data_IF_152629361043
#
_entry.id   IF_152629361043
#
_cell.length_a   1.000
_cell.length_b   1.000
_cell.length_c   1.000
_cell.angle_alpha   90.00
_cell.angle_beta   90.00
_cell.angle_gamma   90.00
#
_symmetry.space_group_name_H-M   'P 1'
#
loop_
_entity.id
_entity.type
_entity.pdbx_description
1 polymer ?
#
# COMPACT_ATOMS: atom_id res chain seq x y z
N UNK A 1 19.68 21.54 -118.95
CA UNK A 1 19.89 22.63 -119.79
C UNK A 1 20.93 23.21 -119.03
N UNK A 2 22.51 23.40 -118.98
CA UNK A 2 23.21 24.05 -118.75
C UNK A 2 23.82 23.84 -117.55
N UNK A 3 25.44 23.13 -117.23
CA UNK A 3 26.38 23.77 -117.20
C UNK A 3 26.18 24.75 -115.91
N UNK A 4 27.49 24.66 -114.86
CA UNK A 4 29.14 23.63 -115.11
C UNK A 4 29.89 23.93 -113.90
N UNK A 5 30.93 23.33 -114.17
CA UNK A 5 32.92 23.62 -113.82
C UNK A 5 32.66 23.47 -112.55
N UNK A 6 33.54 23.06 -111.81
CA UNK A 6 35.07 22.46 -112.41
C UNK A 6 35.99 21.53 -110.99
N UNK A 7 36.84 20.93 -111.57
CA UNK A 7 37.95 20.63 -111.21
C UNK A 7 38.21 21.26 -109.60
N UNK A 8 38.69 19.90 -108.85
CA UNK A 8 40.54 19.05 -108.85
C UNK A 8 41.75 19.96 -108.78
N UNK A 9 42.74 19.55 -108.30
CA UNK A 9 43.08 18.63 -107.67
C UNK A 9 44.07 18.69 -106.27
N UNK A 10 44.92 18.07 -105.55
CA UNK A 10 46.28 17.28 -105.45
C UNK A 10 46.90 18.01 -104.31
N UNK A 11 47.85 17.33 -103.34
CA UNK A 11 49.31 17.19 -103.13
C UNK A 11 49.38 18.33 -101.96
N UNK A 12 49.56 18.08 -100.50
CA UNK A 12 50.88 17.35 -100.43
C UNK A 12 52.23 18.63 -100.43
N UNK A 13 52.93 19.04 -99.64
CA UNK A 13 53.27 19.02 -97.72
C UNK A 13 54.18 20.60 -98.58
N UNK A 14 54.23 20.76 -97.15
CA UNK A 14 54.77 20.78 -95.69
C UNK A 14 54.70 21.77 -94.94
N UNK A 15 54.27 21.36 -93.24
CA UNK A 15 55.34 22.18 -92.78
C UNK A 15 54.98 21.73 -91.23
N UNK A 16 56.10 22.16 -90.00
CA UNK A 16 56.24 21.36 -88.96
C UNK A 16 56.23 22.27 -87.74
N UNK A 17 55.32 22.19 -86.97
CA UNK A 17 55.45 22.96 -85.51
C UNK A 17 53.73 22.19 -84.92
N UNK A 18 53.56 22.28 -83.65
CA UNK A 18 54.48 22.32 -82.54
C UNK A 18 54.23 21.25 -81.17
N UNK A 19 54.72 20.88 -80.50
CA UNK A 19 54.10 19.63 -78.85
C UNK A 19 53.36 20.72 -78.42
N UNK A 20 52.02 20.33 -78.26
CA UNK A 20 51.69 20.90 -76.67
C UNK A 20 51.14 18.96 -76.08
N UNK A 21 52.50 18.97 -75.07
CA UNK A 21 52.45 17.86 -74.71
C UNK A 21 52.17 18.38 -73.06
N UNK A 22 50.50 18.46 -72.87
CA UNK A 22 49.59 18.84 -71.92
C UNK A 22 48.19 17.87 -71.62
N UNK A 23 47.71 17.63 -73.06
CA UNK A 23 45.84 17.64 -72.74
C UNK A 23 45.15 16.17 -73.33
N UNK A 24 46.63 15.06 -72.74
CA UNK A 24 46.02 13.90 -72.62
C UNK A 24 44.60 13.42 -71.05
N UNK A 25 43.74 13.54 -71.95
CA UNK A 25 42.35 13.73 -70.78
C UNK A 25 42.66 12.63 -70.15
N UNK A 26 42.62 12.92 -68.63
CA UNK A 26 42.31 11.76 -67.82
C UNK A 26 40.73 11.47 -67.97
N UNK A 27 40.68 10.69 -68.98
CA UNK A 27 39.11 9.91 -68.29
C UNK A 27 39.55 9.12 -67.31
N UNK A 28 38.81 9.59 -66.09
CA UNK A 28 38.40 9.12 -64.98
C UNK A 28 37.51 8.03 -64.99
N UNK A 29 37.70 6.80 -65.20
CA UNK A 29 37.13 5.48 -65.79
C UNK A 29 36.94 5.30 -64.27
N UNK A 30 35.15 5.71 -63.78
CA UNK A 30 34.53 5.63 -62.60
C UNK A 30 35.09 3.62 -61.37
N UNK A 31 35.62 3.98 -61.05
CA UNK A 31 35.59 2.50 -60.47
C UNK A 31 34.23 2.04 -60.22
N UNK A 32 34.10 0.50 -60.06
CA UNK A 32 32.58 -0.04 -60.03
C UNK A 32 32.44 0.77 -58.39
N UNK A 33 32.48 0.32 -57.65
CA UNK A 33 31.87 0.90 -56.40
C UNK A 33 31.47 2.35 -56.82
N UNK A 34 32.02 3.25 -57.21
CA UNK A 34 31.47 4.61 -57.92
C UNK A 34 30.27 4.53 -58.71
N UNK A 35 30.22 3.38 -59.52
CA UNK A 35 28.94 3.79 -60.33
C UNK A 35 28.20 3.25 -59.50
N UNK A 36 28.51 2.09 -58.76
CA UNK A 36 27.18 1.84 -57.42
C UNK A 36 26.77 2.81 -56.75
N UNK A 37 27.74 3.58 -55.99
CA UNK A 37 27.15 4.60 -55.24
C UNK A 37 26.67 5.64 -55.99
N UNK A 38 26.88 5.69 -57.34
CA UNK A 38 26.07 6.81 -57.47
C UNK A 38 24.85 6.35 -58.41
N UNK A 39 24.57 5.31 -58.60
CA UNK A 39 23.49 4.73 -59.08
C UNK A 39 22.32 4.88 -57.44
N UNK A 40 23.01 4.58 -56.22
CA UNK A 40 22.58 4.29 -54.71
C UNK A 40 21.90 6.22 -54.76
N UNK A 41 22.90 7.27 -54.70
CA UNK A 41 22.55 8.49 -54.28
C UNK A 41 20.93 9.14 -55.38
N UNK A 42 21.14 8.12 -56.58
CA UNK A 42 20.11 8.90 -57.73
C UNK A 42 18.78 8.43 -57.22
N UNK A 43 18.76 6.94 -56.16
CA UNK A 43 17.56 7.00 -56.02
C UNK A 43 16.75 6.95 -54.79
N UNK A 44 15.74 7.81 -54.47
CA UNK A 44 15.10 8.63 -53.39
C UNK A 44 14.95 7.83 -52.26
N UNK A 45 14.43 6.70 -52.70
CA UNK A 45 13.57 5.68 -51.46
C UNK A 45 15.00 5.20 -50.86
N UNK A 46 16.24 4.39 -51.54
CA UNK A 46 17.27 4.68 -51.01
C UNK A 46 18.49 5.10 -49.92
N UNK A 47 18.31 6.77 -50.33
CA UNK A 47 18.67 7.94 -49.86
C UNK A 47 17.65 8.25 -48.52
N UNK A 48 16.15 8.47 -48.39
CA UNK A 48 15.37 7.97 -47.18
C UNK A 48 15.74 6.92 -46.32
N UNK A 49 15.98 5.77 -46.78
CA UNK A 49 16.67 4.68 -45.51
C UNK A 49 18.33 5.28 -45.08
N UNK A 50 18.64 5.90 -45.72
CA UNK A 50 20.44 5.89 -45.65
C UNK A 50 20.06 7.20 -44.46
N UNK A 51 19.00 8.33 -44.50
CA UNK A 51 19.06 8.93 -43.71
C UNK A 51 18.48 8.71 -42.43
N UNK A 52 17.04 7.99 -42.28
CA UNK A 52 16.54 7.26 -41.54
C UNK A 52 17.33 6.41 -40.21
N UNK A 53 18.26 5.68 -41.32
CA UNK A 53 19.67 4.64 -40.19
C UNK A 53 19.78 5.98 -39.52
N UNK A 54 20.74 6.88 -40.78
CA UNK A 54 21.90 8.04 -39.71
C UNK A 54 21.21 8.65 -38.76
N UNK A 55 19.80 9.16 -38.68
CA UNK A 55 19.01 9.53 -37.58
C UNK A 55 18.69 8.39 -36.47
N UNK A 56 18.87 7.46 -36.72
CA UNK A 56 18.30 6.65 -35.64
C UNK A 56 20.09 5.89 -34.93
N UNK A 57 21.19 5.85 -35.24
CA UNK A 57 21.96 6.11 -34.99
C UNK A 57 22.87 6.99 -34.17
N UNK A 58 22.68 8.11 -34.61
CA UNK A 58 22.27 9.26 -34.07
C UNK A 58 21.88 9.43 -32.71
N UNK A 59 20.40 9.40 -32.55
CA UNK A 59 19.23 9.49 -31.87
C UNK A 59 19.80 8.06 -30.69
N UNK A 60 20.24 7.33 -31.06
CA UNK A 60 20.73 5.97 -30.18
C UNK A 60 22.15 6.12 -29.58
N UNK A 61 23.43 6.55 -30.47
CA UNK A 61 24.91 6.71 -29.85
C UNK A 61 25.44 8.31 -29.41
N UNK A 62 24.29 8.89 -29.55
CA UNK A 62 25.11 10.67 -29.14
C UNK A 62 23.62 10.81 -28.26
N UNK A 63 22.11 9.98 -28.01
CA UNK A 63 21.02 10.11 -26.94
C UNK A 63 21.32 10.08 -25.47
N UNK A 64 22.35 9.27 -25.37
CA UNK A 64 23.32 8.79 -23.67
C UNK A 64 23.72 10.61 -23.52
N UNK A 65 24.06 10.92 -24.44
CA UNK A 65 24.30 12.02 -24.27
C UNK A 65 23.52 13.37 -23.78
N UNK A 66 22.32 13.44 -24.30
CA UNK A 66 21.10 14.35 -24.77
C UNK A 66 20.07 13.95 -23.43
N UNK A 67 20.33 12.90 -23.15
CA UNK A 67 19.49 12.45 -21.58
C UNK A 67 19.68 13.01 -20.55
N UNK A 68 19.63 13.31 -19.76
CA UNK A 68 19.97 13.90 -18.39
C UNK A 68 20.05 12.38 -17.46
N UNK A 69 19.65 11.61 -17.76
CA UNK A 69 19.49 9.79 -16.84
C UNK A 69 20.34 9.06 -17.46
N UNK A 70 20.35 8.68 -16.35
CA UNK A 70 21.12 6.83 -16.32
C UNK A 70 20.01 6.10 -16.63
N UNK A 71 20.59 4.95 -17.69
CA UNK A 71 19.94 3.78 -18.44
C UNK A 71 19.05 3.66 -17.11
N UNK A 72 20.10 2.67 -16.10
CA UNK A 72 19.42 2.29 -14.45
C UNK A 72 18.69 3.11 -13.94
N UNK A 73 18.43 4.53 -13.73
CA UNK A 73 17.96 5.89 -13.00
C UNK A 73 15.91 5.06 -12.28
N UNK A 74 16.01 4.91 -11.60
CA UNK A 74 14.69 4.82 -11.15
C UNK A 74 13.89 6.55 -10.49
N UNK A 75 12.98 7.19 -11.06
CA UNK A 75 12.55 7.58 -10.30
C UNK A 75 11.21 7.28 -9.20
N UNK A 76 11.42 8.19 -8.31
CA UNK A 76 9.97 7.79 -7.44
C UNK A 76 9.17 8.92 -6.63
N UNK A 77 8.11 8.76 -6.42
CA UNK A 77 7.34 9.83 -5.93
C UNK A 77 6.62 9.75 -4.37
N UNK A 78 6.42 10.27 -3.20
CA UNK A 78 5.45 10.32 -2.23
C UNK A 78 3.97 9.42 -2.87
N UNK A 79 3.39 8.66 -2.13
CA UNK A 79 2.22 8.14 -2.00
C UNK A 79 2.20 8.20 -0.64
N UNK A 80 1.05 8.75 -0.44
CA UNK A 80 -0.01 8.51 1.03
C UNK A 80 -0.93 6.91 0.88
N UNK A 81 -0.27 6.06 1.46
CA UNK A 81 -1.00 4.31 1.97
C UNK A 81 -1.12 4.27 2.63
N UNK A 82 -2.72 3.88 3.06
CA UNK A 82 -3.39 3.55 4.10
C UNK A 82 -2.94 2.19 4.44
N UNK A 83 -2.38 2.21 5.50
CA UNK A 83 -1.79 0.13 5.60
C UNK A 83 -2.60 -0.21 6.76
N UNK A 84 -3.05 -1.70 6.68
CA UNK A 84 -3.95 -1.99 7.66
C UNK A 84 -2.80 -1.74 9.30
N UNK A 85 -3.43 -1.62 10.17
CA UNK A 85 -2.38 -1.22 11.44
C UNK A 85 -3.01 -1.92 12.72
N UNK A 86 -4.27 -1.74 13.01
CA UNK A 86 -4.65 -2.63 14.22
C UNK A 86 -6.73 -3.01 13.76
N UNK A 87 -6.85 -4.29 14.49
CA UNK A 87 -8.45 -4.68 14.22
C UNK A 87 -9.46 -3.99 15.25
N UNK A 88 -10.55 -3.72 15.49
CA UNK A 88 -10.98 -3.58 16.80
C UNK A 88 -12.10 -4.14 17.11
N UNK A 89 -13.22 -4.98 17.58
CA UNK A 89 -14.03 -5.80 17.46
C UNK A 89 -15.01 -5.34 18.96
N UNK A 90 -16.11 -4.46 18.36
CA UNK A 90 -17.36 -4.49 19.53
C UNK A 90 -17.79 -5.39 20.37
N UNK A 91 -18.06 -5.58 21.36
CA UNK A 91 -18.48 -6.75 21.87
C UNK A 91 -20.11 -6.31 22.20
N UNK A 92 -20.67 -6.41 21.43
CA UNK A 92 -22.57 -5.72 21.15
C UNK A 92 -23.24 -6.95 22.09
N UNK A 93 -22.92 -8.16 22.17
CA UNK A 93 -23.50 -9.40 22.69
C UNK A 93 -23.30 -9.29 24.14
N UNK A 94 -24.44 -9.75 25.43
CA UNK A 94 -23.99 -10.18 26.35
C UNK A 94 -23.33 -11.45 26.87
N UNK A 95 -22.08 -11.26 27.32
CA UNK A 95 -21.40 -12.51 27.58
C UNK A 95 -21.14 -12.86 29.19
N UNK A 96 -21.74 -14.02 29.06
CA UNK A 96 -21.59 -14.87 30.37
C UNK A 96 -20.28 -15.03 31.15
N UNK A 97 -20.01 -15.27 32.81
CA UNK A 97 -19.07 -15.51 33.24
C UNK A 97 -19.75 -16.18 34.75
N UNK A 98 -19.38 -17.61 35.18
CA UNK A 98 -19.77 -18.78 35.87
C UNK A 98 -18.90 -18.29 36.64
N UNK A 99 -19.90 -18.21 38.18
CA UNK A 99 -19.21 -18.62 39.65
C UNK A 99 -18.56 -19.90 39.69
N UNK A 100 -19.98 -20.75 39.22
CA UNK A 100 -20.52 -22.26 39.53
C UNK A 100 -20.94 -23.06 38.03
N UNK A 101 -20.04 -23.49 37.43
CA UNK A 101 -20.41 -23.90 36.43
C UNK A 101 -21.44 -25.11 36.06
N UNK A 102 -21.03 -25.61 37.29
CA UNK A 102 -22.66 -26.62 36.97
C UNK A 102 -23.85 -26.11 37.24
N UNK A 103 -24.24 -25.11 38.21
CA UNK A 103 -25.50 -23.98 38.35
C UNK A 103 -25.69 -23.36 37.05
N UNK A 104 -24.69 -22.73 36.64
CA UNK A 104 -24.63 -21.74 35.66
C UNK A 104 -24.10 -22.31 34.33
N UNK A 105 -24.12 -23.49 33.64
CA UNK A 105 -24.25 -23.90 32.61
C UNK A 105 -25.00 -23.57 31.55
N UNK A 106 -24.27 -23.76 30.09
CA UNK A 106 -24.26 -22.81 28.63
C UNK A 106 -26.06 -22.70 28.49
N UNK A 107 -26.97 -23.67 29.20
CA UNK A 107 -27.98 -24.04 28.49
C UNK A 107 -28.53 -22.63 29.36
N UNK A 108 -28.67 -22.65 30.78
CA UNK A 108 -28.60 -21.66 31.81
C UNK A 108 -28.33 -20.07 31.39
N UNK A 109 -27.41 -19.94 30.77
CA UNK A 109 -26.66 -18.67 30.15
C UNK A 109 -27.30 -18.31 29.05
N UNK A 110 -27.80 -19.38 27.81
CA UNK A 110 -28.68 -19.20 26.71
C UNK A 110 -29.93 -18.75 26.98
N UNK A 111 -30.47 -19.26 28.74
CA UNK A 111 -31.93 -18.79 28.82
C UNK A 111 -31.89 -17.38 29.75
N UNK A 112 -30.80 -16.56 30.33
CA UNK A 112 -30.39 -15.77 30.74
C UNK A 112 -30.96 -14.70 29.74
N UNK A 113 -29.77 -15.49 28.69
CA UNK A 113 -29.95 -14.11 27.53
C UNK A 113 -31.45 -13.63 27.11
N UNK A 114 -32.16 -14.69 26.71
CA UNK A 114 -33.39 -14.66 26.55
C UNK A 114 -34.65 -14.19 27.71
N UNK A 115 -33.85 -14.00 28.37
CA UNK A 115 -34.79 -13.35 29.95
C UNK A 115 -34.24 -11.82 29.63
N UNK A 116 -32.72 -11.61 29.35
CA UNK A 116 -32.91 -10.26 29.34
C UNK A 116 -33.73 -9.83 28.28
N UNK A 117 -33.52 -10.84 27.03
CA UNK A 117 -34.37 -9.83 25.92
C UNK A 117 -35.48 -9.63 25.74
N UNK A 118 -36.11 -10.69 26.90
CA UNK A 118 -37.58 -10.31 27.25
C UNK A 118 -37.59 -9.49 28.01
N UNK A 119 -37.18 -9.01 28.44
CA UNK A 119 -37.00 -8.02 30.19
C UNK A 119 -37.77 -8.75 31.49
N UNK A 120 -37.48 -9.96 31.14
CA UNK A 120 -37.99 -10.67 32.54
C UNK A 120 -37.11 -10.87 33.61
N UNK A 121 -36.95 -10.67 34.70
CA UNK A 121 -36.44 -10.67 36.11
C UNK A 121 -36.24 -12.06 36.46
N UNK A 122 -36.85 -13.20 35.93
CA UNK A 122 -36.39 -14.22 36.50
C UNK A 122 -36.56 -15.33 35.19
N UNK A 123 -36.28 -16.70 35.34
CA UNK A 123 -36.77 -18.00 35.11
C UNK A 123 -36.28 -19.07 35.36
N UNK A 124 -37.16 -20.38 34.90
CA UNK A 124 -36.69 -21.64 35.62
C UNK A 124 -36.16 -22.60 35.19
N UNK A 125 -35.39 -23.01 35.51
CA UNK A 125 -34.68 -24.23 34.40
C UNK A 125 -34.40 -25.72 35.52
N UNK A 126 -34.73 -26.90 34.83
CA UNK A 126 -34.31 -27.93 35.86
C UNK A 126 -34.68 -28.19 36.88
N UNK A 127 -36.27 -27.21 37.32
CA UNK A 127 -36.77 -26.95 38.77
C UNK A 127 -35.92 -26.02 39.91
N UNK A 128 -35.11 -25.83 38.88
CA UNK A 128 -34.57 -24.39 40.05
C UNK A 128 -34.59 -22.79 39.16
N UNK A 129 -34.89 -21.75 40.02
CA UNK A 129 -35.39 -20.93 39.74
C UNK A 129 -34.40 -20.20 40.23
N UNK A 130 -33.96 -19.05 38.54
CA UNK A 130 -32.94 -18.00 38.01
C UNK A 130 -33.38 -16.56 38.32
N UNK A 131 -32.43 -15.76 39.20
CA UNK A 131 -33.49 -14.11 39.50
C UNK A 131 -32.12 -13.78 38.39
N UNK A 132 -32.38 -12.78 37.99
CA UNK A 132 -31.51 -11.95 36.99
C UNK A 132 -31.69 -10.48 38.23
N UNK A 133 -30.22 -10.23 38.71
CA UNK A 133 -30.28 -8.46 39.52
C UNK A 133 -30.05 -7.93 38.48
N UNK A 134 -30.71 -6.87 37.76
CA UNK A 134 -29.55 -6.20 36.99
C UNK A 134 -29.22 -4.75 37.84
N UNK A 135 -28.04 -4.58 37.08
CA UNK A 135 -27.06 -3.58 37.92
C UNK A 135 -26.82 -2.23 37.31
N UNK A 136 -26.72 -2.18 36.10
CA UNK A 136 -26.87 -1.40 34.87
C UNK A 136 -27.40 -2.36 33.40
N UNK A 137 -28.08 -0.92 32.40
CA UNK A 137 -28.17 -1.71 31.31
C UNK A 137 -27.57 -2.61 30.77
N UNK A 138 -25.93 -2.47 30.87
CA UNK A 138 -25.15 -3.50 30.05
C UNK A 138 -24.58 -5.09 30.97
N UNK A 139 -24.96 -5.08 32.61
CA UNK A 139 -24.49 -5.61 33.15
C UNK A 139 -25.61 -6.14 34.34
N UNK A 140 -25.29 -7.46 34.44
CA UNK A 140 -26.66 -8.53 35.20
C UNK A 140 -25.74 -9.78 36.49
N UNK A 141 -26.37 -9.62 37.47
CA UNK A 141 -25.88 -10.70 38.20
C UNK A 141 -26.98 -11.75 38.57
N UNK A 142 -26.26 -13.17 38.51
CA UNK A 142 -27.83 -14.22 38.05
C UNK A 142 -27.43 -14.96 39.55
N UNK A 143 -28.59 -14.98 40.07
CA UNK A 143 -29.08 -16.05 41.54
C UNK A 143 -29.94 -17.05 41.02
N UNK A 144 -29.40 -18.61 42.07
CA UNK A 144 -30.30 -19.15 42.34
C UNK A 144 -30.38 -19.79 43.53
N UNK A 145 -31.38 -19.94 44.57
CA UNK A 145 -31.10 -20.71 46.21
C UNK A 145 -31.08 -19.03 46.76
N UNK A 146 -30.45 -17.59 46.01
CA UNK A 146 -29.78 -16.75 46.97
C UNK A 146 -28.34 -16.53 46.90
N UNK A 147 -27.41 -17.79 46.04
CA UNK A 147 -26.27 -18.27 45.83
C UNK A 147 -26.10 -17.31 44.71
N UNK A 148 -24.85 -16.42 44.41
CA UNK A 148 -24.42 -15.40 42.99
C UNK A 148 -23.96 -16.98 42.12
N UNK A 149 -24.42 -17.44 41.17
CA UNK A 149 -24.18 -18.53 40.17
C UNK A 149 -23.51 -18.10 38.90
N UNK A 150 -23.32 -16.71 38.56
CA UNK A 150 -22.92 -16.14 37.43
C UNK A 150 -23.18 -14.64 37.48
N UNK A 151 -22.58 -14.08 36.32
CA UNK A 151 -22.91 -12.67 35.57
C UNK A 151 -23.08 -12.77 34.40
N UNK A 152 -23.64 -11.79 33.49
CA UNK A 152 -23.80 -11.61 32.29
C UNK A 152 -23.19 -10.02 32.35
N UNK A 153 -22.38 -9.91 31.40
CA UNK A 153 -21.99 -8.39 31.19
C UNK A 153 -21.29 -7.99 29.44
N UNK A 154 -21.82 -6.99 28.58
CA UNK A 154 -21.04 -6.39 27.72
C UNK A 154 -19.67 -6.37 27.83
N UNK A 155 -19.52 -5.47 28.67
CA UNK A 155 -18.12 -5.01 29.05
C UNK A 155 -17.19 -6.40 29.33
N UNK A 156 -16.26 -6.58 29.22
CA UNK A 156 -15.13 -7.28 29.45
C UNK A 156 -13.47 -6.92 30.25
N UNK A 157 -13.13 -7.81 31.27
CA UNK A 157 -12.08 -7.40 31.73
C UNK A 157 -11.11 -8.75 30.95
N UNK A 158 -10.28 -7.78 30.61
CA UNK A 158 -9.17 -7.90 29.69
C UNK A 158 -7.67 -7.65 30.07
N UNK A 159 -6.71 -8.52 30.30
CA UNK A 159 -5.87 -8.87 30.91
C UNK A 159 -4.50 -7.66 30.19
N UNK A 160 -3.72 -6.35 30.67
CA UNK A 160 -2.85 -5.55 29.96
C UNK A 160 -1.44 -6.36 29.69
N UNK A 161 -1.25 -7.17 30.34
CA UNK A 161 0.20 -7.46 30.52
C UNK A 161 0.86 -8.84 30.37
N UNK A 162 -0.37 -9.81 30.00
CA UNK A 162 0.01 -11.22 30.19
C UNK A 162 -1.72 -12.28 29.03
N UNK A 163 -1.69 -13.12 28.92
CA UNK A 163 -2.48 -14.07 28.43
C UNK A 163 -3.46 -14.90 29.95
N UNK A 164 -3.04 -14.45 31.19
CA UNK A 164 -3.79 -14.34 32.20
C UNK A 164 -5.12 -14.13 32.27
N UNK A 165 -6.15 -15.39 32.91
CA UNK A 165 -7.18 -15.28 33.36
C UNK A 165 -7.34 -14.77 34.23
N UNK A 166 -8.35 -14.00 34.72
CA UNK A 166 -8.71 -13.20 35.93
C UNK A 166 -9.68 -14.81 36.47
N UNK A 167 -9.59 -14.59 38.21
CA UNK A 167 -10.78 -15.23 38.62
C UNK A 167 -12.13 -14.87 38.06
N UNK A 168 -13.34 -15.39 38.52
CA UNK A 168 -14.92 -14.98 38.46
C UNK A 168 -14.99 -13.83 39.50
N UNK A 169 -14.35 -14.01 40.73
CA UNK A 169 -14.38 -12.95 42.24
C UNK A 169 -13.61 -11.33 41.58
N UNK A 170 -12.58 -11.79 41.04
CA UNK A 170 -11.37 -9.99 40.61
C UNK A 170 -12.81 -10.04 39.17
N UNK A 171 -13.16 -10.85 38.30
CA UNK A 171 -13.96 -10.36 37.20
C UNK A 171 -15.42 -9.60 37.68
N UNK A 172 -16.06 -10.02 38.94
CA UNK A 172 -17.13 -9.50 39.64
C UNK A 172 -16.79 -8.29 39.84
N UNK A 173 -16.15 -8.48 40.95
CA UNK A 173 -15.60 -7.03 41.90
C UNK A 173 -15.44 -5.89 41.01
N UNK A 174 -14.21 -6.13 40.04
CA UNK A 174 -14.04 -4.90 38.94
C UNK A 174 -14.95 -3.99 38.29
N UNK A 175 -16.37 -5.20 37.82
CA UNK A 175 -17.35 -5.18 36.87
C UNK A 175 -18.54 -4.05 37.72
N UNK A 176 -18.36 -4.27 39.42
CA UNK A 176 -19.32 -4.25 40.18
C UNK A 176 -18.98 -2.57 40.44
N UNK A 177 -17.27 -2.85 40.42
CA UNK A 177 -16.39 -1.09 40.51
C UNK A 177 -16.79 -0.17 39.83
N UNK A 178 -16.67 -0.52 38.50
CA UNK A 178 -16.82 0.59 37.68
C UNK A 178 -18.77 0.44 37.13
N UNK A 179 -19.17 -0.38 37.25
CA UNK A 179 -20.58 0.11 37.44
C UNK A 179 -21.46 0.92 38.57
N UNK A 180 -20.69 0.79 39.80
CA UNK A 180 -21.24 1.61 40.51
C UNK A 180 -20.63 3.06 40.75
N UNK A 181 -19.58 3.04 39.73
CA UNK A 181 -18.67 4.63 39.87
C UNK A 181 -17.98 4.87 41.04
N UNK A 182 -17.22 3.29 41.40
CA UNK A 182 -16.13 3.18 42.57
C UNK A 182 -15.39 3.26 41.94
N UNK A 183 -13.57 3.60 42.58
CA UNK A 183 -12.32 3.60 42.36
C UNK A 183 -11.27 3.23 42.99
N UNK A 184 -11.71 1.58 43.72
CA UNK A 184 -11.07 0.93 44.45
C UNK A 184 -12.33 -0.91 44.74
N UNK A 185 -11.67 -1.66 44.32
CA UNK A 185 -12.38 -3.07 44.72
C UNK A 185 -11.24 -4.02 45.52
N UNK A 186 -11.77 -5.23 46.20
CA UNK A 186 -11.34 -6.04 47.05
C UNK A 186 -11.44 -7.26 46.21
N UNK A 187 -10.47 -7.98 45.64
CA UNK A 187 -10.82 -9.74 45.44
C UNK A 187 -9.42 -10.39 45.74
N UNK A 188 -9.71 -11.29 46.20
CA UNK A 188 -8.82 -12.82 46.37
C UNK A 188 -8.19 -12.16 47.70
N UNK A 189 -8.47 -11.38 48.60
CA UNK A 189 -7.76 -10.52 49.68
C UNK A 189 -6.94 -9.32 49.36
N UNK A 190 -6.64 -8.97 48.21
CA UNK A 190 -5.91 -7.57 47.68
C UNK A 190 -6.81 -6.62 47.16
N UNK A 191 -6.44 -5.65 47.06
CA UNK A 191 -6.83 -4.39 46.84
C UNK A 191 -6.77 -4.13 45.38
N UNK A 192 -7.36 -3.43 44.55
CA UNK A 192 -6.84 -3.07 43.29
C UNK A 192 -7.85 -1.38 43.24
N UNK A 193 -7.44 -0.66 42.45
CA UNK A 193 -8.21 0.23 41.77
C UNK A 193 -8.03 0.84 40.70
N UNK A 194 -9.39 1.50 40.53
CA UNK A 194 -9.63 1.58 38.19
C UNK A 194 -9.81 2.83 38.12
N UNK A 195 -9.08 3.42 37.09
CA UNK A 195 -9.29 4.71 37.04
C UNK A 195 -11.21 4.91 36.13
N UNK A 196 -10.94 6.11 35.37
CA UNK A 196 -12.21 6.51 34.61
C UNK A 196 -11.98 5.79 33.26
N UNK A 197 -10.87 5.34 32.73
CA UNK A 197 -11.18 4.86 31.46
C UNK A 197 -11.14 2.80 31.61
N UNK A 198 -11.80 2.64 33.58
CA UNK A 198 -11.58 1.78 33.77
C UNK A 198 -10.06 0.03 33.19
N UNK A 199 -9.16 1.17 33.10
CA UNK A 199 -7.94 0.52 33.79
C UNK A 199 -7.85 0.21 35.69
N UNK A 200 -7.39 -1.25 35.63
CA UNK A 200 -7.31 -1.76 36.75
C UNK A 200 -5.87 -1.74 37.22
N UNK A 201 -5.06 -1.28 38.68
CA UNK A 201 -4.01 -1.78 38.72
C UNK A 201 -4.10 -2.22 40.44
N UNK A 202 -2.74 -2.87 40.01
CA UNK A 202 -2.36 -3.67 41.46
C UNK A 202 -1.06 -3.03 42.09
N UNK A 203 -0.94 -2.04 43.26
CA UNK A 203 0.33 -1.67 43.28
C UNK A 203 0.34 -0.43 42.54
N UNK A 204 0.12 0.34 42.13
CA UNK A 204 -0.10 1.24 41.06
C UNK A 204 0.83 0.64 39.65
N UNK A 205 0.86 -0.60 39.48
CA UNK A 205 0.84 -1.34 38.51
C UNK A 205 -0.41 -1.44 37.42
N UNK A 206 -0.21 -1.19 36.21
CA UNK A 206 -1.42 -1.99 35.35
C UNK A 206 -1.60 -3.53 34.97
N UNK A 207 -2.37 -3.92 35.43
CA UNK A 207 -2.68 -5.70 35.03
C UNK A 207 -4.19 -5.71 34.53
N UNK A 208 -4.88 -4.70 34.42
CA UNK A 208 -6.10 -4.99 33.19
C UNK A 208 -7.09 -4.10 33.56
N UNK A 209 -7.71 -4.34 32.05
CA UNK A 209 -8.50 -3.12 31.78
C UNK A 209 -10.13 -3.39 31.51
N UNK A 210 -11.30 -2.51 31.45
CA UNK A 210 -12.70 -2.95 31.39
C UNK A 210 -13.05 -2.33 30.40
N UNK A 211 -13.19 -2.97 29.14
CA UNK A 211 -13.23 -2.84 27.69
C UNK A 211 -14.58 -3.40 26.86
N UNK A 212 -15.37 -3.23 26.46
CA UNK A 212 -16.37 -3.53 25.17
C UNK A 212 -15.87 -3.86 24.17
N UNK A 213 -14.57 -3.23 23.82
CA UNK A 213 -13.59 -3.34 22.43
C UNK A 213 -12.70 -4.05 22.82
N UNK A 214 -12.56 -5.36 21.95
CA UNK A 214 -11.09 -5.92 21.76
C UNK A 214 -10.59 -5.09 20.73
N UNK A 215 -9.08 -4.57 21.08
CA UNK A 215 -7.94 -3.81 19.93
C UNK A 215 -6.64 -5.15 19.88
N UNK A 216 -6.64 -5.54 18.78
CA UNK A 216 -5.30 -6.12 18.36
C UNK A 216 -4.72 -5.74 17.56
N UNK A 217 -3.25 -5.77 17.51
CA UNK A 217 -2.45 -5.47 16.26
C UNK A 217 -2.95 -6.37 15.04
N UNK A 218 -2.80 -5.36 13.56
CA UNK A 218 -2.32 -6.62 12.57
C UNK A 218 -1.17 -6.83 12.26
N UNK A 219 -0.58 -6.47 12.98
CA UNK A 219 1.27 -6.94 12.02
C UNK A 219 1.78 -6.71 13.19
N UNK A 220 2.03 -8.28 13.36
CA UNK A 220 2.95 -8.46 14.80
C UNK A 220 4.17 -8.01 15.86
N UNK A 221 5.14 -7.12 14.71
CA UNK A 221 5.52 -6.20 15.12
C UNK A 221 4.95 -4.79 15.52
N UNK A 222 3.86 -4.52 15.95
CA UNK A 222 3.03 -3.67 16.08
C UNK A 222 2.63 -3.64 17.24
N UNK A 223 3.27 -2.66 18.60
CA UNK A 223 2.61 -2.86 20.05
C UNK A 223 1.84 -1.42 20.03
N UNK A 224 0.92 -1.79 20.42
CA UNK A 224 -0.56 -0.60 20.48
C UNK A 224 -0.09 -0.58 21.72
N UNK A 225 0.02 1.03 21.82
CA UNK A 225 0.29 1.23 23.05
C UNK A 225 -1.25 1.42 23.78
N UNK A 226 -1.31 1.95 25.45
CA UNK A 226 -2.58 2.03 26.23
C UNK A 226 -3.43 3.32 25.99
N UNK A 227 -2.54 4.55 25.60
CA UNK A 227 -3.01 6.03 24.97
C UNK A 227 -4.07 5.92 23.50
N UNK A 228 -2.68 5.38 22.47
CA UNK A 228 -3.40 4.80 21.65
C UNK A 228 -4.80 3.85 21.24
N UNK A 229 -4.80 2.51 22.02
CA UNK A 229 -6.47 2.19 22.19
C UNK A 229 -7.30 2.71 23.16
N UNK A 230 -7.18 3.92 23.77
CA UNK A 230 -8.04 4.66 24.18
C UNK A 230 -8.54 5.89 23.49
N UNK A 231 -8.05 6.56 22.90
CA UNK A 231 -8.05 7.59 21.64
C UNK A 231 -8.78 6.67 20.85
N UNK A 232 -8.79 5.68 20.64
CA UNK A 232 -9.17 4.43 19.18
C UNK A 232 -10.85 4.47 19.95
N UNK A 233 -10.78 4.10 21.06
CA UNK A 233 -12.24 3.56 21.42
C UNK A 233 -12.80 4.75 21.65
N UNK A 234 -12.26 5.84 22.12
CA UNK A 234 -13.05 7.51 22.48
C UNK A 234 -13.91 7.54 20.89
N UNK A 235 -13.24 7.46 19.62
CA UNK A 235 -13.01 8.15 18.76
C UNK A 235 -14.60 6.80 17.85
N UNK A 236 -14.14 5.67 18.09
CA UNK A 236 -15.09 4.67 17.91
C UNK A 236 -16.53 4.88 18.77
N UNK A 237 -16.45 5.51 19.61
CA UNK A 237 -17.64 5.73 20.77
C UNK A 237 -18.25 7.15 19.92
N UNK A 238 -17.66 8.12 19.66
CA UNK A 238 -17.95 9.00 18.98
C UNK A 238 -18.19 9.15 17.32
N UNK A 239 -18.21 7.77 17.14
CA UNK A 239 -18.58 7.51 15.32
C UNK A 239 -17.89 8.30 14.48
N UNK A 240 -16.46 8.76 14.76
CA UNK A 240 -15.52 9.37 13.73
C UNK A 240 -15.19 8.56 12.75
N UNK A 241 -14.50 8.94 11.63
CA UNK A 241 -14.36 7.94 10.54
C UNK A 241 -12.42 7.98 10.45
N UNK A 242 -12.16 9.21 10.98
CA UNK A 242 -10.47 9.14 11.26
C UNK A 242 -10.00 9.59 12.78
N UNK A 243 -8.80 9.66 13.14
CA UNK A 243 -8.25 10.39 14.47
C UNK A 243 -6.62 10.80 14.21
N UNK A 244 -6.36 11.67 14.73
CA UNK A 244 -4.77 11.62 14.30
C UNK A 244 -4.03 11.31 16.24
N UNK A 245 -3.03 10.42 15.79
CA UNK A 245 -2.40 9.71 17.21
C UNK A 245 -0.87 10.28 17.00
N UNK A 246 -0.11 11.47 17.79
CA UNK A 246 1.09 11.27 18.10
C UNK A 246 1.62 9.97 18.80
N UNK A 247 2.46 9.72 18.40
CA UNK A 247 3.25 8.47 19.38
C UNK A 247 4.10 9.02 20.21
N UNK A 248 5.04 8.02 20.72
CA UNK A 248 5.56 8.13 22.17
C UNK A 248 7.42 8.95 21.65
N UNK A 249 7.49 8.45 20.53
CA UNK A 249 8.46 9.23 19.72
C UNK A 249 8.36 10.63 18.91
N UNK A 250 7.48 11.27 18.78
CA UNK A 250 6.77 12.57 18.79
C UNK A 250 5.96 12.73 17.07
N UNK A 251 6.05 11.11 16.44
CA UNK A 251 5.51 10.85 15.02
C UNK A 251 4.16 11.37 15.12
N UNK A 252 3.63 11.87 14.39
CA UNK A 252 1.97 12.08 14.12
C UNK A 252 2.10 11.35 12.85
N UNK A 253 0.63 10.56 12.73
CA UNK A 253 0.00 9.92 12.13
C UNK A 253 -1.60 9.88 12.23
N UNK A 254 -2.40 9.63 11.15
CA UNK A 254 -3.90 9.82 10.82
C UNK A 254 -3.73 8.24 10.84
N UNK A 255 -5.24 7.82 11.24
CA UNK A 255 -5.55 6.68 11.47
C UNK A 255 -6.89 6.76 11.13
N UNK A 256 -7.40 6.05 9.78
CA UNK A 256 -8.99 6.04 9.49
C UNK A 256 -9.26 4.56 9.73
N UNK A 257 -10.70 4.54 10.04
CA UNK A 257 -11.57 3.86 10.97
C UNK A 257 -12.97 3.13 9.97
N UNK A 258 -11.85 1.75 9.25
CA UNK A 258 -13.35 1.31 8.45
C UNK A 258 -14.29 0.22 9.05
N UNK A 259 -15.85 0.12 8.92
CA UNK A 259 -15.92 -1.24 9.42
C UNK A 259 -16.11 -2.30 8.49
N UNK A 260 -15.85 -3.15 8.48
CA UNK A 260 -16.18 -4.56 8.05
C UNK A 260 -17.51 -5.35 8.64
N UNK A 261 -18.44 -4.93 7.64
CA UNK A 261 -20.01 -5.92 8.26
C UNK A 261 -19.72 -6.98 8.31
N UNK A 262 -19.09 -7.77 7.24
CA UNK A 262 -18.71 -9.23 7.11
C UNK A 262 -17.61 -10.03 8.05
N UNK A 263 -17.18 -9.75 8.95
CA UNK A 263 -16.30 -9.62 9.98
C UNK A 263 -16.83 -9.35 10.98
N UNK A 264 -17.98 -8.01 11.21
CA UNK A 264 -18.62 -7.10 12.00
C UNK A 264 -16.84 -6.53 13.09
N UNK A 265 -15.88 -6.31 12.74
CA UNK A 265 -14.91 -6.19 13.00
C UNK A 265 -14.45 -4.45 12.23
N UNK A 266 -13.77 -3.47 13.15
CA UNK A 266 -13.42 -2.23 12.75
C UNK A 266 -11.97 -2.72 11.99
N UNK A 267 -11.39 -2.16 10.68
CA UNK A 267 -10.36 -2.01 10.36
C UNK A 267 -9.57 -1.07 10.68
N UNK A 268 -8.71 -0.63 11.10
CA UNK A 268 -8.07 0.69 11.26
C UNK A 268 -6.74 0.96 10.16
N UNK A 269 -6.57 1.46 9.42
CA UNK A 269 -5.37 1.78 8.68
C UNK A 269 -4.52 2.99 8.89
N UNK A 270 -3.47 2.72 9.24
CA UNK A 270 -2.65 4.20 9.64
C UNK A 270 -2.00 4.59 7.86
N UNK A 271 -2.31 5.60 7.75
CA UNK A 271 -2.00 6.77 6.18
C UNK A 271 -0.10 6.95 6.71
N UNK A 272 0.54 6.40 5.81
CA UNK A 272 2.16 6.88 5.81
C UNK A 272 2.21 7.00 4.82
N UNK A 273 3.43 7.86 4.54
CA UNK A 273 4.07 8.39 3.30
C UNK A 273 4.75 7.22 2.98
N UNK A 274 4.63 6.80 2.58
CA UNK A 274 5.54 5.32 1.45
C UNK A 274 6.29 6.29 0.13
N UNK A 275 7.16 6.15 -0.20
CA UNK A 275 8.03 6.45 -1.80
C UNK A 275 7.56 5.09 -2.30
N UNK A 276 7.26 5.13 -3.73
CA UNK A 276 6.58 4.34 -4.17
C UNK A 276 7.39 4.76 -5.72
N UNK A 277 8.12 3.95 -6.61
CA UNK A 277 8.11 4.25 -8.01
C UNK A 277 7.34 5.12 -8.82
N UNK A 278 7.57 6.12 -8.99
CA UNK A 278 6.89 6.69 -9.93
C UNK A 278 6.60 6.29 -11.40
N UNK A 279 5.62 5.01 -11.50
CA UNK A 279 5.13 4.18 -12.62
C UNK A 279 3.91 4.35 -13.37
N UNK A 280 4.34 4.69 -14.73
CA UNK A 280 3.49 4.60 -15.83
C UNK A 280 3.19 6.34 -15.76
N UNK A 281 4.22 7.30 -15.24
CA UNK A 281 3.32 8.43 -15.35
C UNK A 281 3.55 9.27 -16.89
N UNK A 282 3.09 10.26 -17.18
CA UNK A 282 2.69 10.92 -18.01
C UNK A 282 3.76 11.70 -18.74
N UNK A 283 3.91 12.25 -20.54
CA UNK A 283 4.88 12.74 -20.40
C UNK A 283 4.93 14.18 -19.83
N UNK A 284 5.74 14.66 -19.53
CA UNK A 284 6.12 15.64 -18.63
C UNK A 284 7.21 16.17 -18.96
N UNK A 285 7.96 17.55 -18.60
CA UNK A 285 9.12 18.55 -18.47
C UNK A 285 9.86 17.58 -18.48
N UNK A 286 10.19 16.95 -17.07
CA UNK A 286 11.41 15.91 -16.70
C UNK A 286 11.56 14.28 -17.55
N UNK A 287 10.13 13.85 -17.67
CA UNK A 287 10.48 12.42 -18.39
C UNK A 287 9.39 12.70 -19.85
N UNK A 288 9.96 13.10 -21.06
CA UNK A 288 9.62 13.57 -22.28
C UNK A 288 8.75 12.56 -22.72
N UNK A 289 8.60 11.24 -22.36
CA UNK A 289 7.71 10.13 -22.64
C UNK A 289 7.16 9.60 -21.88
N UNK A 290 7.07 9.86 -20.36
CA UNK A 290 6.77 9.30 -19.22
C UNK A 290 7.72 8.67 -18.83
N UNK A 291 7.41 7.53 -17.83
CA UNK A 291 7.90 6.57 -16.92
C UNK A 291 7.49 5.06 -17.33
N UNK A 292 7.82 4.15 -16.86
CA UNK A 292 7.94 2.84 -17.29
C UNK A 292 7.21 2.07 -16.00
N UNK A 293 7.08 0.52 -16.01
CA UNK A 293 6.45 0.14 -14.94
C UNK A 293 7.46 -0.26 -13.64
N UNK A 294 8.86 0.58 -14.05
CA UNK A 294 9.73 0.89 -12.79
C UNK A 294 9.86 2.09 -12.13
N UNK A 295 9.54 2.77 -12.71
CA UNK A 295 9.86 3.79 -12.63
C UNK A 295 11.03 5.04 -13.60
N UNK A 296 11.49 3.80 -14.57
CA UNK A 296 12.44 4.32 -15.34
C UNK A 296 12.16 4.90 -16.71
N UNK A 297 13.07 6.23 -17.19
CA UNK A 297 12.63 7.20 -17.84
C UNK A 297 12.23 6.95 -19.75
N UNK A 298 11.59 6.76 -20.20
CA UNK A 298 11.10 5.88 -21.53
C UNK A 298 12.01 6.38 -23.02
N UNK A 299 12.12 7.75 -22.43
CA UNK A 299 12.90 8.04 -23.61
C UNK A 299 14.28 7.60 -23.84
N UNK A 300 15.07 7.31 -22.51
CA UNK A 300 16.17 7.16 -22.38
C UNK A 300 16.57 5.39 -22.75
N UNK A 301 15.30 4.95 -22.08
CA UNK A 301 15.08 3.32 -22.52
C UNK A 301 15.52 2.98 -23.88
N UNK A 302 14.40 4.15 -24.53
CA UNK A 302 14.62 3.94 -26.05
C UNK A 302 15.88 4.25 -26.40
N UNK A 303 16.62 5.36 -26.33
CA UNK A 303 18.06 5.56 -26.66
C UNK A 303 18.79 4.32 -26.54
N UNK A 304 18.65 4.25 -25.35
CA UNK A 304 19.94 2.68 -24.84
C UNK A 304 19.55 1.72 -25.77
N UNK A 305 18.24 0.90 -25.47
CA UNK A 305 17.55 -0.18 -26.02
C UNK A 305 17.72 0.15 -27.33
N UNK A 306 17.75 0.97 -28.21
CA UNK A 306 17.97 1.33 -29.93
C UNK A 306 19.59 1.20 -29.95
N UNK A 307 20.45 0.84 -29.10
CA UNK A 307 21.70 1.12 -29.28
C UNK A 307 22.64 -0.28 -29.18
N UNK A 308 21.70 -0.98 -27.96
CA UNK A 308 21.42 -2.41 -28.33
C UNK A 308 21.34 -3.22 -29.59
N UNK A 309 20.13 -2.77 -29.74
CA UNK A 309 19.60 -3.35 -31.30
C UNK A 309 20.53 -3.18 -32.24
N UNK A 310 21.23 -2.11 -32.46
CA UNK A 310 21.66 -1.36 -33.45
C UNK A 310 23.17 -2.16 -33.34
N UNK A 311 23.93 -2.39 -32.39
CA UNK A 311 25.09 -2.71 -32.35
C UNK A 311 24.97 -4.33 -32.68
N UNK A 312 23.78 -4.88 -32.52
CA UNK A 312 23.83 -6.84 -32.80
C UNK A 312 23.53 -6.75 -34.55
N UNK A 313 22.60 -5.49 -34.95
CA UNK A 313 22.42 -5.73 -35.94
C UNK A 313 23.59 -5.11 -37.01
N UNK A 314 24.57 -4.61 -36.51
CA UNK A 314 25.52 -4.64 -37.27
C UNK A 314 26.72 -5.57 -37.27
N UNK A 315 26.62 -6.50 -36.16
CA UNK A 315 27.64 -7.89 -36.54
C UNK A 315 27.08 -9.34 -36.38
N UNK A 316 25.88 -9.25 -37.01
CA UNK A 316 25.04 -10.12 -37.58
C UNK A 316 25.14 -9.74 -38.95
#
# INVERSE_FOLDING_TARGET
MSKKENTAPVSNNENKQEYSLNDDRRVKVLSPGMLVAKRFFRNRLAVTGLIILAIMFAFSFLGGLVSPYRQDQKFTRLDIQAKDYAGAVENKSFVASAADKELFSGSVQAQTQLAIQRKNDSFEYNGLTYNLRKINDDFYSIYTGGKLVGIVSKELVNSSNSNESFSFEFTYAALMCKANGESSFTAEGKTYTIDADGIIYENGNEIAYISQYIIRAVMGDVFLTRDFKNKLIDALKAKQESFVYTDADGVEAEYILHFDPSKNQWDIKQEIDTTVFDTYSPPSKSHWLGTDKYGMDMLTRLMYGGRVSLIIGFIV
#
